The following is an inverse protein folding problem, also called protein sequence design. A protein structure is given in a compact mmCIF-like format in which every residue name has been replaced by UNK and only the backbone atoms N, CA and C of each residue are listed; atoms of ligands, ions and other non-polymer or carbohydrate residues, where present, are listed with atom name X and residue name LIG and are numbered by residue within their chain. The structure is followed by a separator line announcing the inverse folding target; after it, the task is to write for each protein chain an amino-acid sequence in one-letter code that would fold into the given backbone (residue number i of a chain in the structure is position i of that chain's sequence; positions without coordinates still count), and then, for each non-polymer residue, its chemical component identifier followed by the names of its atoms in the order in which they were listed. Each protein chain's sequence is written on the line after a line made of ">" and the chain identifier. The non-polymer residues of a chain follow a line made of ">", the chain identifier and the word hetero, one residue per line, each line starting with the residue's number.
data_IF_852436519540
#
_entry.id   IF_852436519540
#
_cell.length_a   1.000
_cell.length_b   1.000
_cell.length_c   1.000
_cell.angle_alpha   90.00
_cell.angle_beta   90.00
_cell.angle_gamma   90.00
#
_symmetry.space_group_name_H-M   'P 1'
#
loop_
_entity.id
_entity.type
_entity.pdbx_description
1 polymer ?
#
# COMPACT_ATOMS: atom_id res chain seq x y z
N UNK A 1 -1.21 -16.26 12.78
CA UNK A 1 -0.25 -15.77 11.59
C UNK A 1 -0.06 -14.21 11.76
N UNK A 2 0.45 -13.52 11.27
CA UNK A 2 1.00 -12.27 10.79
C UNK A 2 1.26 -11.67 9.66
N UNK A 3 1.40 -11.15 9.09
CA UNK A 3 1.14 -10.55 7.58
C UNK A 3 1.69 -9.05 7.36
N UNK A 4 2.39 -8.95 6.89
CA UNK A 4 2.61 -6.86 6.17
C UNK A 4 2.45 -6.99 4.46
N UNK A 5 1.49 -6.56 4.38
CA UNK A 5 0.97 -6.64 2.41
C UNK A 5 1.80 -5.18 2.20
N UNK A 6 2.32 -5.21 1.24
CA UNK A 6 3.26 -4.07 0.57
C UNK A 6 2.75 -4.10 -1.05
N UNK A 7 2.28 -2.54 -1.17
CA UNK A 7 2.06 -2.44 -2.30
C UNK A 7 3.03 -0.95 -2.90
N UNK A 8 3.39 -0.70 -4.34
CA UNK A 8 4.12 0.70 -4.57
C UNK A 8 2.69 1.47 -5.32
N UNK A 9 2.30 0.88 -6.93
CA UNK A 9 1.48 1.73 -7.32
C UNK A 9 -0.01 1.24 -6.88
N UNK A 10 -1.25 1.70 -7.12
CA UNK A 10 -2.52 1.33 -7.38
C UNK A 10 -3.19 2.14 -8.53
N UNK A 11 -3.07 1.45 -9.39
CA UNK A 11 -3.31 1.80 -10.70
C UNK A 11 -3.80 0.55 -11.44
N UNK A 12 -4.09 0.80 -13.00
CA UNK A 12 -4.44 0.41 -13.97
C UNK A 12 -3.05 0.29 -15.44
N UNK A 13 -2.09 0.53 -14.80
CA UNK A 13 -1.26 1.02 -15.94
C UNK A 13 -0.74 -0.07 -16.65
N UNK A 14 -0.55 -1.36 -15.58
CA UNK A 14 -0.06 -2.57 -16.09
C UNK A 14 1.58 -2.58 -15.63
N UNK A 15 1.98 -1.96 -15.19
CA UNK A 15 3.40 -1.97 -14.44
C UNK A 15 3.72 -3.22 -13.60
N UNK A 16 4.59 -3.41 -13.51
CA UNK A 16 5.05 -5.11 -12.21
C UNK A 16 5.09 -4.49 -11.10
N UNK A 17 4.59 -3.27 -11.12
CA UNK A 17 4.37 -2.40 -9.43
C UNK A 17 3.19 -2.21 -9.07
N UNK A 18 2.13 -2.23 -10.18
CA UNK A 18 0.47 -2.21 -10.51
C UNK A 18 -0.03 -2.71 -9.64
N UNK A 19 -1.26 -2.66 -8.49
CA UNK A 19 -2.20 -3.73 -7.97
C UNK A 19 -3.53 -2.31 -8.63
N UNK A 20 -4.34 -3.32 -9.28
CA UNK A 20 -5.57 -2.78 -10.01
C UNK A 20 -6.65 -2.03 -8.88
N UNK A 21 -6.82 -0.50 -9.10
CA UNK A 21 -7.84 0.15 -8.28
C UNK A 21 -9.25 -0.65 -7.37
N UNK A 22 -9.34 -1.72 -8.42
CA UNK A 22 -11.05 -2.19 -8.29
C UNK A 22 -10.64 -3.81 -7.22
N UNK A 23 -9.55 -4.43 -7.48
CA UNK A 23 -8.70 -5.13 -6.86
C UNK A 23 -8.32 -4.78 -5.28
N UNK A 24 -7.72 -3.57 -5.50
CA UNK A 24 -7.48 -3.07 -3.84
C UNK A 24 -8.60 -2.56 -2.99
N UNK A 25 -9.19 -1.83 -3.81
CA UNK A 25 -11.18 -1.99 -3.26
C UNK A 25 -11.26 -2.95 -2.75
N UNK A 26 -11.59 -4.03 -3.18
CA UNK A 26 -12.41 -5.21 -2.59
C UNK A 26 -11.68 -5.90 -2.00
N UNK A 27 -10.13 -5.92 -2.10
CA UNK A 27 -9.24 -6.27 -0.94
C UNK A 27 -10.04 -5.73 0.32
N UNK A 28 -9.56 -4.58 0.52
CA UNK A 28 -9.67 -3.50 1.84
C UNK A 28 -11.37 -4.35 2.60
N UNK A 29 -11.97 -4.42 1.18
CA UNK A 29 -13.76 -4.53 2.14
C UNK A 29 -13.33 -6.07 2.58
N UNK A 30 -13.34 -7.04 1.88
CA UNK A 30 -12.90 -8.17 2.25
C UNK A 30 -12.24 -8.31 3.56
N UNK A 31 -11.29 -7.50 3.84
CA UNK A 31 -10.46 -7.94 5.07
C UNK A 31 -10.93 -7.81 6.08
N UNK A 32 -12.18 -5.98 5.70
CA UNK A 32 -12.40 -5.75 6.87
C UNK A 32 -13.67 -6.87 7.26
N UNK A 33 -14.37 -7.23 6.66
CA UNK A 33 -15.16 -7.85 6.29
C UNK A 33 -15.39 -9.32 7.28
N UNK A 34 -13.75 -9.91 7.25
CA UNK A 34 -13.36 -10.97 7.73
C UNK A 34 -13.20 -10.47 9.09
N UNK A 35 -12.53 -12.16 10.03
CA UNK A 35 -12.04 -11.78 11.15
C UNK A 35 -10.71 -10.80 11.50
N UNK A 36 -10.19 -10.92 10.31
CA UNK A 36 -8.41 -10.33 10.39
C UNK A 36 -8.18 -8.97 10.72
N UNK A 37 -7.60 -8.77 11.60
CA UNK A 37 -7.61 -7.27 12.27
C UNK A 37 -6.51 -6.23 11.77
N UNK A 38 -6.59 -5.42 10.54
CA UNK A 38 -6.02 -4.46 10.14
C UNK A 38 -5.55 -3.60 11.29
N UNK A 39 -4.27 -3.35 11.06
CA UNK A 39 -3.52 -2.47 12.76
C UNK A 39 -2.03 -1.47 11.86
N UNK A 40 -1.52 -0.96 12.94
CA UNK A 40 0.05 -0.26 12.27
C UNK A 40 0.88 -1.29 12.01
N UNK A 41 1.50 -0.97 12.07
CA UNK A 41 3.45 -1.29 12.18
C UNK A 41 3.93 -1.12 13.74
N UNK A 42 3.50 -0.23 14.52
CA UNK A 42 3.91 -0.57 15.83
C UNK A 42 2.87 -1.61 16.63
N UNK A 43 1.79 -1.71 15.74
CA UNK A 43 0.85 -2.91 16.59
C UNK A 43 1.44 -4.45 16.37
N UNK A 44 1.47 -4.40 14.78
CA UNK A 44 1.81 -5.80 14.32
C UNK A 44 3.11 -6.32 15.02
N UNK A 45 4.15 -5.87 15.63
CA UNK A 45 5.66 -5.96 15.90
C UNK A 45 4.85 -6.99 17.32
N UNK A 46 3.76 -6.48 18.34
CA UNK A 46 3.94 -6.59 19.61
C UNK A 46 3.31 -8.04 19.66
N UNK A 47 4.23 -9.10 20.92
CA UNK A 47 3.99 -10.32 20.97
C UNK A 47 2.83 -10.69 21.02
N UNK A 48 1.74 -9.90 21.50
CA UNK A 48 0.52 -10.30 21.76
C UNK A 48 -0.68 -10.12 20.90
N UNK A 49 -0.17 -9.68 19.67
CA UNK A 49 -0.97 -9.59 18.42
C UNK A 49 -1.00 -10.79 18.13
N UNK A 50 -1.99 -11.19 17.23
CA UNK A 50 -1.77 -12.08 16.43
C UNK A 50 -3.13 -12.22 15.48
N UNK A 51 -3.15 -12.59 14.20
CA UNK A 51 -4.27 -12.93 13.48
C UNK A 51 -4.55 -11.58 12.50
N UNK A 52 -3.46 -10.80 12.34
CA UNK A 52 -3.12 -9.44 11.85
C UNK A 52 -2.73 -9.00 10.27
N UNK A 53 -2.87 -8.14 10.22
CA UNK A 53 -2.25 -7.60 8.96
C UNK A 53 -2.20 -5.86 9.30
N UNK A 54 -0.76 -5.66 8.03
CA UNK A 54 -0.48 -4.11 8.12
C UNK A 54 0.17 -3.60 6.88
N UNK A 55 -0.37 -2.91 6.27
CA UNK A 55 -0.39 -2.32 5.14
C UNK A 55 0.42 -1.12 5.02
N UNK A 56 1.35 -1.49 3.98
CA UNK A 56 2.50 -0.67 3.32
C UNK A 56 2.34 0.01 2.13
N UNK A 57 2.78 0.97 2.15
CA UNK A 57 3.09 1.61 0.30
C UNK A 57 4.41 1.83 0.40
N UNK A 58 4.96 1.74 -0.88
CA UNK A 58 6.58 1.76 -1.03
C UNK A 58 6.70 3.22 -2.08
N UNK A 59 7.79 4.08 -2.10
CA UNK A 59 8.27 4.56 -3.16
C UNK A 59 7.89 6.24 -2.90
N UNK A 60 6.32 6.10 -2.73
CA UNK A 60 5.72 7.68 -2.73
C UNK A 60 4.64 7.86 -4.15
N UNK A 61 4.26 6.61 -4.94
CA UNK A 61 3.59 6.90 -5.92
C UNK A 61 2.53 7.64 -6.14
N UNK A 62 2.06 8.68 -6.91
CA UNK A 62 0.80 9.33 -6.92
C UNK A 62 -0.54 9.08 -6.95
N UNK A 63 -0.40 7.58 -7.52
CA UNK A 63 -1.77 6.94 -7.13
C UNK A 63 -2.10 6.04 -5.69
N UNK A 64 -1.06 6.24 -4.94
CA UNK A 64 -1.35 5.61 -3.76
C UNK A 64 -2.23 6.77 -3.03
N UNK A 65 -1.96 8.29 -3.27
CA UNK A 65 -2.48 9.24 -2.75
C UNK A 65 -4.03 9.50 -3.39
N UNK A 66 -3.71 9.17 -4.60
CA UNK A 66 -5.45 9.67 -5.64
C UNK A 66 -6.30 8.35 -5.40
N UNK A 67 -5.64 7.02 -5.18
CA UNK A 67 -6.60 6.03 -5.48
C UNK A 67 -6.79 4.85 -4.03
N UNK A 68 -5.62 4.72 -3.20
CA UNK A 68 -5.77 4.19 -2.47
C UNK A 68 -6.07 4.46 -0.89
N UNK A 69 -5.65 6.20 -1.04
CA UNK A 69 -5.94 7.03 0.42
C UNK A 69 -7.43 7.21 0.42
N UNK A 70 -8.39 7.12 -0.33
CA UNK A 70 -9.94 7.08 -0.40
C UNK A 70 -10.40 6.46 -0.15
N UNK A 71 -10.02 5.10 -0.02
CA UNK A 71 -10.27 3.95 0.28
C UNK A 71 -10.19 3.37 1.62
N UNK A 72 -8.86 3.48 2.03
CA UNK A 72 -8.18 3.36 2.97
C UNK A 72 -9.22 4.32 4.11
N UNK A 73 -9.20 5.70 3.41
CA UNK A 73 -9.84 6.82 5.06
C UNK A 73 -11.48 6.18 5.08
N UNK A 74 -11.92 6.29 4.06
CA UNK A 74 -13.37 5.65 3.94
C UNK A 74 -13.62 4.01 5.18
N UNK A 75 -12.83 3.35 5.15
CA UNK A 75 -12.57 2.00 5.43
C UNK A 75 -12.36 2.19 6.93
N UNK A 76 -11.55 3.33 7.46
CA UNK A 76 -10.95 3.55 9.18
C UNK A 76 -9.67 2.46 9.21
N UNK A 77 -8.81 2.40 7.97
CA UNK A 77 -7.90 1.34 7.83
C UNK A 77 -6.56 1.97 8.14
N UNK A 78 -5.97 1.98 8.64
CA UNK A 78 -4.68 2.12 8.59
C UNK A 78 -3.45 1.61 7.88
N UNK A 79 -2.58 2.59 7.30
CA UNK A 79 -0.96 2.39 6.75
C UNK A 79 -0.22 2.88 6.91
N UNK A 80 0.77 2.46 6.38
CA UNK A 80 2.25 3.27 6.38
C UNK A 80 2.77 3.40 4.66
N UNK A 81 3.15 4.40 4.53
CA UNK A 81 4.07 5.05 3.82
C UNK A 81 5.38 5.28 3.46
N UNK A 82 6.23 4.77 2.83
CA UNK A 82 7.92 4.69 2.66
C UNK A 82 7.85 5.70 2.17
N UNK A 83 8.02 7.21 2.26
CA UNK A 83 8.29 7.94 1.17
C UNK A 83 9.98 8.49 0.31
N UNK A 84 9.74 8.12 -0.45
CA UNK A 84 11.22 8.47 -1.31
C UNK A 84 11.29 10.51 -1.62
N UNK A 85 11.40 10.80 -0.34
CA UNK A 85 11.51 12.15 -0.12
C UNK A 85 12.34 13.37 -1.34
N UNK A 86 13.62 12.78 -1.69
CA UNK A 86 14.15 13.30 -2.62
C UNK A 86 13.70 13.19 -4.27
N UNK A 87 12.78 12.56 -4.27
CA UNK A 87 11.64 12.26 -6.03
C UNK A 87 10.13 12.48 -6.01
N UNK A 88 10.00 13.16 -4.47
CA UNK A 88 8.39 13.65 -4.23
C UNK A 88 8.38 14.98 -5.68
N UNK A 89 7.52 15.02 -6.17
CA UNK A 89 7.26 16.04 -7.35
C UNK A 89 8.15 15.49 -8.77
N UNK A 90 8.92 14.64 -8.76
CA UNK A 90 9.42 14.02 -9.71
C UNK A 90 9.13 12.79 -10.19
N UNK A 91 9.85 12.09 -10.83
CA UNK A 91 10.17 10.42 -11.54
C UNK A 91 11.06 10.10 -10.48
N UNK A 92 10.70 8.84 -10.38
CA UNK A 92 12.22 7.70 -10.06
C UNK A 92 13.24 7.89 -10.90
N UNK A 93 14.51 8.15 -10.96
CA UNK A 93 15.43 8.08 -11.69
C UNK A 93 16.51 7.28 -11.47
N UNK A 94 16.32 5.83 -10.94
CA UNK A 94 17.01 4.81 -10.61
C UNK A 94 18.02 4.63 -12.19
N UNK A 95 19.62 4.22 -11.78
CA UNK A 95 19.88 4.35 -12.08
C UNK A 95 20.19 2.97 -13.31
N UNK A 96 19.66 1.80 -12.90
CA UNK A 96 18.96 0.50 -13.28
C UNK A 96 17.50 0.56 -13.89
N UNK A 97 17.03 1.39 -13.91
CA UNK A 97 15.41 1.52 -14.17
C UNK A 97 15.07 1.54 -16.27
N UNK A 98 14.53 0.35 -16.96
CA UNK A 98 14.29 1.08 -18.08
C UNK A 98 13.93 2.20 -18.09
N UNK A 99 13.89 3.26 -19.65
CA UNK A 99 13.17 4.39 -19.80
C UNK A 99 11.97 4.16 -19.96
N UNK A 100 11.27 3.12 -19.92
CA UNK A 100 9.87 3.02 -19.86
C UNK A 100 9.19 2.29 -18.76
N UNK A 101 10.18 2.22 -17.12
CA UNK A 101 9.78 2.42 -15.95
C UNK A 101 9.38 3.26 -15.58
N UNK A 102 7.54 3.25 -14.97
CA UNK A 102 7.19 4.61 -14.30
C UNK A 102 7.92 4.68 -13.66
#
# INVERSE_FOLDING_TARGET
>A
MKAILTFHSIDDSGSVLSFPVRKFAQLITEVVESKTRICTLDQIVRPETDNAIAITFDDGMESVFKNALPVLKAAGVPAHLYLTTACVGGNNRWPTQPSAAP
#
